data_IF_677169855650
#
_entry.id   IF_677169855650
#
_cell.length_a   1.000
_cell.length_b   1.000
_cell.length_c   1.000
_cell.angle_alpha   90.00
_cell.angle_beta   90.00
_cell.angle_gamma   90.00
#
_symmetry.space_group_name_H-M   'P 1'
#
loop_
_entity.id
_entity.type
_entity.pdbx_description
1 polymer ?
#
# COMPACT_ATOMS: atom_id res chain seq x y z
N UNK A 1 -18.08 10.74 17.96
CA UNK A 1 -17.47 9.74 19.07
C UNK A 1 -16.73 8.62 17.74
N UNK A 2 -15.68 9.15 17.32
CA UNK A 2 -14.43 8.24 16.72
C UNK A 2 -14.46 6.77 16.88
N UNK A 3 -14.85 5.77 16.20
CA UNK A 3 -14.51 4.81 16.33
C UNK A 3 -12.87 4.21 15.36
N UNK A 4 -12.18 4.11 16.53
CA UNK A 4 -10.82 4.10 16.77
C UNK A 4 -11.28 2.49 16.07
N UNK A 5 -10.10 1.78 15.00
CA UNK A 5 -9.86 0.67 14.78
C UNK A 5 -9.89 -0.66 15.83
N UNK A 6 -10.91 -0.76 16.47
CA UNK A 6 -10.65 -2.04 17.26
C UNK A 6 -10.63 -3.11 16.58
N UNK A 7 -9.96 -4.12 17.01
CA UNK A 7 -9.51 -5.78 16.77
C UNK A 7 -10.69 -5.96 15.75
N UNK A 8 -10.96 -5.53 14.99
CA UNK A 8 -12.20 -5.72 14.38
C UNK A 8 -11.87 -5.95 13.15
N UNK A 9 -12.49 -6.17 12.22
CA UNK A 9 -12.33 -7.02 10.74
C UNK A 9 -12.55 -5.45 9.93
N UNK A 10 -12.14 -4.94 8.70
CA UNK A 10 -11.61 -3.55 8.73
C UNK A 10 -12.86 -3.69 7.26
N UNK A 11 -13.94 -3.28 7.41
CA UNK A 11 -15.30 -3.36 6.43
C UNK A 11 -15.11 -2.77 4.82
N UNK A 12 -14.27 -1.34 5.10
CA UNK A 12 -13.83 -0.90 3.70
C UNK A 12 -12.65 -0.52 3.44
N UNK A 13 -11.89 -0.85 2.58
CA UNK A 13 -10.43 -0.34 2.10
C UNK A 13 -10.10 0.09 0.56
N UNK A 14 -9.76 1.08 0.94
CA UNK A 14 -9.60 1.82 -0.84
C UNK A 14 -8.03 1.39 -1.00
N UNK A 15 -7.95 1.24 -2.50
CA UNK A 15 -6.67 0.88 -2.72
C UNK A 15 -6.21 1.96 -4.13
N UNK A 16 -5.39 2.60 -4.12
CA UNK A 16 -5.26 3.60 -4.50
C UNK A 16 -4.22 3.44 -5.48
N UNK A 17 -4.12 2.87 -6.86
CA UNK A 17 -3.23 2.70 -8.06
C UNK A 17 -3.04 0.61 -7.98
N UNK A 18 -3.74 0.50 -8.82
CA UNK A 18 -4.83 -1.02 -9.38
C UNK A 18 -3.64 -1.52 -10.22
N UNK A 19 -2.68 -1.50 -10.44
CA UNK A 19 -1.59 -2.47 -10.86
C UNK A 19 -1.61 -3.54 -10.31
N UNK A 20 -0.38 -4.88 -10.99
CA UNK A 20 0.03 -5.56 -10.32
C UNK A 20 0.01 -6.23 -8.61
N UNK A 21 0.45 -5.04 -7.81
CA UNK A 21 0.65 -5.12 -6.43
C UNK A 21 -1.41 -4.87 -5.37
N UNK A 22 -1.28 -3.48 -6.34
CA UNK A 22 -2.72 -3.30 -5.50
C UNK A 22 -3.77 -4.20 -5.99
N UNK A 23 -3.88 -4.58 -7.37
CA UNK A 23 -4.52 -6.02 -7.73
C UNK A 23 -4.69 -7.04 -6.30
N UNK A 24 -3.56 -7.45 -6.76
CA UNK A 24 -3.40 -8.70 -5.82
C UNK A 24 -3.48 -8.63 -4.41
N UNK A 25 -3.07 -7.10 -3.49
CA UNK A 25 -3.82 -6.54 -2.28
C UNK A 25 -5.68 -7.06 -2.50
N UNK A 26 -5.96 -6.46 -3.29
CA UNK A 26 -7.39 -6.50 -3.29
C UNK A 26 -7.97 -7.82 -3.38
N UNK A 27 -7.10 -9.19 -4.06
CA UNK A 27 -7.18 -10.44 -4.12
C UNK A 27 -7.03 -11.20 -3.27
N UNK A 28 -6.43 -11.05 -2.26
CA UNK A 28 -5.47 -11.74 -0.79
C UNK A 28 -7.00 -11.04 0.08
N UNK A 29 -7.25 -9.94 -0.28
CA UNK A 29 -8.35 -9.08 1.16
C UNK A 29 -9.69 -10.11 0.52
N UNK A 30 -9.43 -10.52 -0.41
CA UNK A 30 -11.02 -11.33 -0.68
C UNK A 30 -10.72 -12.89 -0.27
N UNK A 31 -9.87 -13.43 -0.19
CA UNK A 31 -9.31 -14.36 0.44
C UNK A 31 -9.90 -14.33 1.50
N UNK A 32 -8.86 -13.29 2.60
CA UNK A 32 -8.49 -13.38 3.97
C UNK A 32 -10.06 -12.55 4.44
N UNK A 33 -10.84 -12.04 3.70
CA UNK A 33 -12.00 -10.91 4.69
C UNK A 33 -13.23 -11.22 3.30
N UNK A 34 -14.10 -11.95 3.17
CA UNK A 34 -14.35 -11.67 2.23
C UNK A 34 -15.86 -10.90 2.09
N UNK A 35 -15.97 -10.24 3.11
CA UNK A 35 -17.48 -9.29 3.59
C UNK A 35 -16.83 -7.99 3.66
N UNK A 36 -15.74 -7.76 3.31
CA UNK A 36 -14.61 -6.49 3.61
C UNK A 36 -15.44 -5.97 1.66
N UNK A 37 -15.33 -4.82 2.02
CA UNK A 37 -15.76 -3.94 0.63
C UNK A 37 -14.60 -3.12 0.30
N UNK A 38 -14.30 -3.62 -0.76
CA UNK A 38 -12.69 -3.16 -1.84
C UNK A 38 -13.09 -1.83 -2.99
N UNK A 39 -12.60 -0.83 -2.77
CA UNK A 39 -12.77 0.23 -4.07
C UNK A 39 -11.36 0.40 -4.01
N UNK A 40 -10.97 0.11 -5.57
CA UNK A 40 -9.86 0.69 -6.50
C UNK A 40 -9.86 2.43 -6.68
N UNK A 41 -9.08 2.80 -7.14
CA UNK A 41 -8.91 4.23 -7.42
C UNK A 41 -7.61 3.76 -8.54
N UNK A 42 -7.74 4.51 -9.83
CA UNK A 42 -7.09 4.14 -10.85
C UNK A 42 -7.30 5.07 -12.27
N UNK A 43 -6.59 5.56 -12.27
CA UNK A 43 -6.50 7.02 -13.55
C UNK A 43 -7.05 5.86 -15.26
N UNK A 44 -6.48 4.88 -15.63
CA UNK A 44 -6.38 4.09 -16.32
C UNK A 44 -7.67 3.17 -16.44
N UNK A 45 -8.47 3.66 -17.33
CA UNK A 45 -9.66 3.13 -17.59
C UNK A 45 -10.12 1.42 -17.63
N UNK A 46 -8.63 1.05 -18.61
CA UNK A 46 -8.21 -0.15 -18.78
C UNK A 46 -8.57 -1.13 -17.75
N UNK A 47 -7.67 -0.63 -16.56
CA UNK A 47 -6.91 -1.03 -15.57
C UNK A 47 -8.15 -1.33 -14.46
N UNK A 48 -9.21 -0.20 -14.71
CA UNK A 48 -10.77 -0.11 -13.86
C UNK A 48 -11.50 -1.12 -14.49
N UNK A 49 -11.65 -1.77 -15.81
CA UNK A 49 -12.24 -2.51 -16.48
C UNK A 49 -11.91 -3.62 -15.83
N UNK A 50 -10.49 -4.06 -15.52
CA UNK A 50 -10.04 -5.69 -15.54
C UNK A 50 -10.37 -5.72 -14.31
N UNK A 51 -11.01 -4.36 -12.64
CA UNK A 51 -10.94 -5.39 -11.68
C UNK A 51 -12.19 -5.47 -11.15
N UNK A 52 -13.63 -5.00 -11.95
CA UNK A 52 -14.95 -5.58 -12.01
C UNK A 52 -15.68 -6.16 -12.93
N UNK A 53 -16.24 -7.09 -12.74
CA UNK A 53 -16.39 -8.06 -11.59
C UNK A 53 -15.19 -9.06 -10.69
N UNK A 54 -14.72 -9.22 -9.57
CA UNK A 54 -14.07 -10.60 -9.40
C UNK A 54 -12.93 -9.91 -8.31
N UNK A 55 -11.94 -8.73 -8.63
CA UNK A 55 -11.19 -8.47 -7.62
C UNK A 55 -11.44 -6.94 -6.55
N UNK A 56 -12.20 -5.94 -7.31
CA UNK A 56 -12.85 -5.17 -6.14
C UNK A 56 -14.74 -4.87 -6.51
N UNK A 57 -15.23 -4.43 -5.81
CA UNK A 57 -16.39 -4.37 -5.72
C UNK A 57 -16.98 -2.75 -6.42
N UNK A 58 -16.02 -1.87 -6.52
CA UNK A 58 -15.80 -0.79 -7.25
C UNK A 58 -14.79 -0.17 -7.25
N UNK A 59 -14.48 0.44 -8.92
CA UNK A 59 -13.20 0.97 -9.21
C UNK A 59 -13.78 2.51 -9.88
N UNK A 60 -13.03 3.55 -9.63
CA UNK A 60 -13.05 4.53 -10.08
C UNK A 60 -11.89 5.37 -10.38
N UNK A 61 -12.19 6.47 -11.29
CA UNK A 61 -10.77 7.62 -11.21
C UNK A 61 -11.02 8.70 -10.41
N UNK A 62 -12.00 9.20 -9.51
CA UNK A 62 -12.55 9.55 -8.40
C UNK A 62 -12.05 9.44 -7.07
N UNK A 63 -10.55 9.92 -7.04
CA UNK A 63 -9.93 10.16 -5.56
C UNK A 63 -11.02 10.26 -4.46
N UNK A 64 -12.06 11.07 -4.67
CA UNK A 64 -12.30 11.76 -3.44
C UNK A 64 -13.97 10.61 -2.79
N UNK A 65 -14.81 10.36 -4.01
CA UNK A 65 -15.51 8.78 -4.14
C UNK A 65 -14.77 7.89 -3.58
N UNK A 66 -13.99 7.57 -4.36
CA UNK A 66 -13.18 6.44 -3.49
C UNK A 66 -12.70 5.99 -2.17
N UNK A 67 -11.92 7.61 -1.65
CA UNK A 67 -11.98 7.32 -0.04
C UNK A 67 -13.03 7.78 0.91
N UNK A 68 -14.08 7.53 0.35
CA UNK A 68 -15.35 8.32 1.10
C UNK A 68 -15.67 6.96 1.94
N UNK A 69 -15.66 7.01 3.27
CA UNK A 69 -15.91 6.45 4.51
C UNK A 69 -14.56 4.94 4.36
N UNK A 70 -13.21 5.65 3.97
CA UNK A 70 -12.20 4.48 3.93
C UNK A 70 -11.85 4.10 5.36
N UNK A 71 -11.92 2.42 5.86
CA UNK A 71 -11.29 2.47 7.23
C UNK A 71 -9.54 2.45 7.17
N UNK A 72 -9.08 1.99 5.86
CA UNK A 72 -7.83 1.80 5.48
C UNK A 72 -7.58 2.07 4.07
N UNK A 73 -6.51 3.04 3.75
CA UNK A 73 -6.20 3.09 2.27
C UNK A 73 -4.61 2.69 1.95
N UNK A 74 -4.55 1.46 1.14
CA UNK A 74 -3.72 1.27 0.44
C UNK A 74 -3.09 2.23 -0.99
N UNK A 75 -2.04 2.64 -1.08
CA UNK A 75 -1.34 3.45 -1.98
C UNK A 75 -0.15 2.67 -2.36
N UNK A 76 -0.31 2.71 -4.06
CA UNK A 76 0.49 1.20 -4.63
C UNK A 76 0.75 1.82 -6.04
N UNK A 77 0.47 3.52 -6.12
CA UNK A 77 0.83 4.02 -7.10
C UNK A 77 2.64 3.96 -7.41
N UNK A 78 3.12 4.28 -8.47
CA UNK A 78 4.17 4.41 -8.84
C UNK A 78 5.26 5.67 -7.65
N UNK A 79 5.95 5.45 -7.18
CA UNK A 79 6.80 6.29 -6.05
C UNK A 79 6.80 7.66 -6.47
N UNK A 80 7.13 8.20 -7.68
CA UNK A 80 7.36 9.46 -8.21
C UNK A 80 6.07 10.09 -8.04
N UNK A 81 4.64 9.20 -8.01
CA UNK A 81 3.14 9.87 -7.83
C UNK A 81 3.16 10.37 -6.19
N UNK A 82 3.70 9.65 -5.37
CA UNK A 82 2.85 9.21 -4.69
C UNK A 82 3.10 10.88 -3.31
N UNK A 83 3.92 11.60 -3.64
CA UNK A 83 4.12 12.91 -2.90
C UNK A 83 2.64 13.21 -3.12
N UNK A 84 2.27 13.83 -4.41
CA UNK A 84 0.85 13.85 -4.60
C UNK A 84 -0.13 13.24 -4.33
N UNK A 85 -0.17 11.71 -4.14
CA UNK A 85 -1.24 11.06 -3.46
C UNK A 85 -1.28 11.35 -2.33
N UNK A 86 -0.50 11.01 -1.90
CA UNK A 86 -0.49 11.25 -0.05
C UNK A 86 -0.89 12.50 0.62
N UNK A 87 -0.44 13.54 -0.20
CA UNK A 87 -1.19 15.37 -0.08
C UNK A 87 -3.22 15.06 -0.12
N UNK A 88 -2.93 14.35 -1.04
CA UNK A 88 -4.73 14.07 -1.70
C UNK A 88 -5.32 13.14 -0.81
N UNK A 89 -4.63 12.44 -0.37
CA UNK A 89 -5.00 11.18 0.64
C UNK A 89 -5.53 11.91 1.90
N UNK A 90 -4.27 12.42 2.37
CA UNK A 90 -4.61 12.98 3.76
C UNK A 90 -5.47 14.04 4.26
N UNK A 91 -5.66 14.51 2.98
CA UNK A 91 -6.74 15.96 2.47
C UNK A 91 -8.33 14.89 2.73
N UNK A 92 -8.47 14.06 1.88
CA UNK A 92 -9.78 13.75 1.47
C UNK A 92 -10.28 12.58 2.18
N UNK A 93 -9.36 11.72 2.64
CA UNK A 93 -10.34 10.70 2.92
C UNK A 93 -10.16 10.96 5.09
N UNK A 94 -10.76 9.76 5.90
CA UNK A 94 -11.54 10.26 7.12
C UNK A 94 -10.35 10.40 7.70
N UNK A 95 -10.51 11.17 8.80
CA UNK A 95 -9.73 11.37 9.92
C UNK A 95 -9.36 10.41 10.53
N UNK A 96 -9.65 9.27 10.67
CA UNK A 96 -9.31 8.16 11.37
C UNK A 96 -9.30 6.96 10.73
N UNK A 97 -8.79 7.31 9.41
CA UNK A 97 -8.40 6.64 8.36
C UNK A 97 -6.53 5.76 8.28
N UNK A 98 -6.71 4.72 8.28
CA UNK A 98 -5.29 4.62 8.17
C UNK A 98 -4.73 4.15 7.08
N UNK A 99 -3.57 5.24 6.93
CA UNK A 99 -2.81 4.59 4.97
C UNK A 99 -1.43 4.16 5.36
N UNK A 100 -1.78 3.39 4.81
CA UNK A 100 -0.02 2.93 4.10
C UNK A 100 0.08 2.87 2.49
N UNK A 101 2.00 2.87 2.22
CA UNK A 101 2.02 2.65 1.06
C UNK A 101 3.09 1.42 0.59
N UNK A 102 2.77 1.32 -0.86
CA UNK A 102 2.99 -0.13 -1.30
C UNK A 102 4.94 0.21 -1.89
N UNK A 103 5.45 1.19 -2.03
CA UNK A 103 6.49 1.75 -2.65
C UNK A 103 7.90 0.84 -2.25
N UNK A 104 8.93 1.08 -3.30
CA UNK A 104 10.08 0.24 -2.99
C UNK A 104 11.38 1.10 -2.56
N UNK A 105 11.33 2.43 -2.30
CA UNK A 105 11.64 3.69 -1.56
C UNK A 105 11.01 4.04 -0.32
N UNK A 106 11.27 4.58 0.65
CA UNK A 106 10.93 4.82 1.91
C UNK A 106 11.50 6.18 2.63
N UNK A 107 12.41 6.72 2.39
CA UNK A 107 13.08 7.97 2.71
C UNK A 107 12.15 9.13 2.05
N UNK A 108 12.13 9.02 0.79
CA UNK A 108 11.25 9.94 0.05
C UNK A 108 9.95 10.43 0.61
N UNK A 109 9.42 8.57 0.50
CA UNK A 109 7.89 8.59 0.58
C UNK A 109 7.53 9.06 2.44
N UNK A 110 8.99 9.28 3.68
CA UNK A 110 8.16 9.18 4.68
C UNK A 110 8.41 10.61 5.09
N UNK A 111 8.91 11.18 4.15
CA UNK A 111 9.12 12.71 4.19
C UNK A 111 8.16 13.24 3.58
N UNK A 112 7.24 12.66 2.26
CA UNK A 112 6.08 13.40 1.73
C UNK A 112 5.06 12.91 2.74
N UNK A 113 5.03 11.81 3.54
CA UNK A 113 3.91 11.88 4.26
C UNK A 113 3.86 12.51 5.32
N UNK A 114 5.01 12.63 5.99
CA UNK A 114 5.42 13.84 7.23
C UNK A 114 4.96 15.31 7.03
N UNK A 115 5.03 15.67 5.68
CA UNK A 115 4.34 16.75 5.52
C UNK A 115 2.72 16.74 4.65
N UNK A 116 2.22 15.43 4.86
CA UNK A 116 1.05 15.53 4.51
C UNK A 116 -0.18 15.35 5.42
N UNK A 117 0.52 14.51 6.56
CA UNK A 117 -0.14 13.51 7.36
C UNK A 117 0.11 14.55 9.14
N UNK A 118 1.60 14.78 8.98
CA UNK A 118 1.99 15.32 9.85
C UNK A 118 3.55 14.16 10.59
N UNK A 119 4.34 14.91 11.47
CA UNK A 119 5.42 14.24 12.05
C UNK A 119 4.84 13.11 12.94
N UNK A 120 5.12 11.84 12.83
CA UNK A 120 5.06 10.65 13.51
C UNK A 120 2.76 10.63 13.75
N UNK A 121 2.55 10.79 12.56
CA UNK A 121 1.09 10.60 12.41
C UNK A 121 0.63 9.34 12.60
N UNK A 122 -0.41 8.64 13.55
CA UNK A 122 -1.05 7.86 13.43
C UNK A 122 -1.83 7.47 11.89
N UNK A 123 -1.93 8.27 11.55
CA UNK A 123 -2.72 7.97 10.09
C UNK A 123 -2.28 7.50 9.49
N UNK A 124 -0.54 7.29 9.30
CA UNK A 124 0.11 6.79 8.01
C UNK A 124 1.58 6.05 8.75
N UNK A 125 1.45 4.96 8.17
CA UNK A 125 2.69 3.75 8.01
C UNK A 125 3.05 3.44 7.05
N UNK A 126 4.58 3.97 6.69
CA UNK A 126 5.11 3.34 5.16
C UNK A 126 5.57 1.76 4.95
N UNK A 127 5.03 1.33 4.11
CA UNK A 127 4.87 -0.29 4.24
C UNK A 127 5.80 -0.28 2.63
N UNK A 128 6.43 -1.18 2.46
CA UNK A 128 6.60 -1.91 1.65
C UNK A 128 6.55 -3.98 1.21
N UNK A 129 6.05 -3.94 0.54
CA UNK A 129 6.08 -5.88 0.15
C UNK A 129 7.34 -5.73 -0.55
N UNK A 130 7.87 -6.75 0.01
CA UNK A 130 9.17 -7.33 -0.74
C UNK A 130 8.18 -8.73 -1.73
N UNK A 131 7.69 -8.17 -2.42
CA UNK A 131 7.09 -9.11 -4.01
C UNK A 131 7.09 -8.36 -4.81
N UNK A 132 7.03 -9.39 -6.01
CA UNK A 132 6.87 -8.79 -7.67
C UNK A 132 6.88 -9.70 -7.91
N UNK A 133 6.41 -9.92 -9.56
CA UNK A 133 6.95 -10.64 -10.82
C UNK A 133 6.87 -9.85 -12.25
N UNK A 134 7.65 -10.83 -13.13
CA UNK A 134 7.68 -10.15 -14.39
C UNK A 134 6.41 -9.46 -15.13
N UNK A 135 5.62 -9.79 -14.96
CA UNK A 135 4.03 -9.29 -15.03
C UNK A 135 3.71 -7.86 -14.83
N UNK A 136 2.86 -7.30 -15.27
CA UNK A 136 2.42 -5.97 -14.85
C UNK A 136 1.12 -5.56 -15.57
N UNK A 137 0.11 -4.76 -14.53
CA UNK A 137 -1.02 -4.61 -14.57
C UNK A 137 -2.13 -5.35 -13.53
N UNK A 138 -3.60 -5.17 -13.42
CA UNK A 138 -4.00 -6.49 -12.88
C UNK A 138 -4.31 -7.88 -13.39
N UNK A 139 -4.03 -7.74 -14.57
CA UNK A 139 -4.18 -9.49 -15.27
C UNK A 139 -2.89 -10.12 -14.75
N UNK A 140 -2.10 -9.27 -14.42
CA UNK A 140 -0.65 -10.21 -13.48
C UNK A 140 -1.32 -10.52 -11.83
N UNK A 141 -2.34 -9.95 -11.06
CA UNK A 141 -2.48 -10.33 -9.57
C UNK A 141 -2.31 -11.43 -9.38
N UNK A 142 -1.93 -11.66 -8.14
CA UNK A 142 -2.21 -13.28 -7.60
C UNK A 142 -3.14 -12.27 -6.32
N UNK A 143 -4.06 -13.28 -5.42
CA UNK A 143 -4.21 -14.03 -4.11
C UNK A 143 -3.12 -14.19 -3.05
N UNK A 144 -2.17 -15.12 -4.08
CA UNK A 144 -1.09 -15.40 -2.91
C UNK A 144 -0.25 -14.98 -3.39
N UNK A 145 0.26 -13.26 -3.74
CA UNK A 145 1.17 -12.87 -4.22
C UNK A 145 2.28 -12.39 -2.78
N UNK A 146 1.76 -12.67 -1.79
CA UNK A 146 2.53 -12.40 -0.63
C UNK A 146 2.43 -13.53 0.38
N UNK A 147 2.08 -14.63 -0.10
CA UNK A 147 2.52 -15.54 1.08
C UNK A 147 3.27 -15.85 1.71
N UNK A 148 4.08 -15.99 2.69
CA UNK A 148 5.33 -16.15 2.90
C UNK A 148 6.29 -15.31 2.69
N UNK A 149 5.81 -14.04 2.22
CA UNK A 149 6.96 -12.95 1.57
C UNK A 149 6.72 -12.06 3.00
N UNK A 150 8.39 -11.21 2.81
CA UNK A 150 8.41 -9.94 3.54
C UNK A 150 7.62 -8.97 3.46
N UNK A 151 6.95 -8.40 4.13
CA UNK A 151 6.44 -6.95 4.01
C UNK A 151 6.89 -6.44 5.40
N UNK A 152 7.72 -5.14 4.84
CA UNK A 152 8.56 -3.82 5.56
C UNK A 152 7.33 -2.75 6.25
N UNK A 153 7.66 -2.86 7.29
CA UNK A 153 6.29 -1.12 8.11
C UNK A 153 7.80 -0.36 8.53
N UNK A 154 7.68 0.81 8.11
CA UNK A 154 8.76 1.00 8.57
C UNK A 154 8.43 2.42 8.84
N UNK A 155 7.84 2.44 10.30
CA UNK A 155 7.07 3.42 11.23
C UNK A 155 8.53 4.15 11.97
N UNK A 156 8.30 5.84 11.97
CA UNK A 156 9.16 6.64 11.96
C UNK A 156 9.14 7.02 13.75
N UNK A 157 8.25 7.03 14.31
CA UNK A 157 7.70 7.38 15.94
C UNK A 157 6.62 6.15 16.93
N UNK A 158 6.68 6.59 17.87
CA UNK A 158 5.84 5.91 18.76
C UNK A 158 4.57 6.00 18.54
N UNK A 159 3.80 7.12 17.73
CA UNK A 159 2.45 6.53 17.37
C UNK A 159 2.44 5.80 16.34
N UNK A 160 3.20 5.51 15.02
CA UNK A 160 2.91 5.35 14.14
C UNK A 160 3.81 3.46 14.29
N UNK A 161 4.11 3.26 15.13
CA UNK A 161 4.48 2.37 15.78
C UNK A 161 3.04 0.97 16.47
N UNK A 162 2.63 1.63 17.12
CA UNK A 162 1.11 1.13 17.32
C UNK A 162 0.03 1.33 16.07
N UNK A 163 0.24 1.91 14.79
CA UNK A 163 -0.44 1.88 13.92
C UNK A 163 -0.17 0.77 13.18
N UNK A 164 1.36 0.72 13.16
CA UNK A 164 1.79 -0.66 12.79
C UNK A 164 1.79 -1.77 12.82
N UNK A 165 1.42 -2.14 14.23
CA UNK A 165 1.40 -3.15 14.76
C UNK A 165 0.15 -3.79 14.46
N UNK A 166 -1.47 -2.66 14.18
CA UNK A 166 -2.61 -3.35 14.34
C UNK A 166 -2.55 -3.35 12.12
N UNK A 167 -1.76 -2.54 11.41
CA UNK A 167 -1.67 -2.86 9.84
C UNK A 167 -0.77 -4.35 10.23
N UNK A 168 0.21 -4.88 10.65
CA UNK A 168 0.69 -6.04 10.83
C UNK A 168 -0.35 -7.06 10.74
N UNK A 169 -1.23 -7.31 11.39
CA UNK A 169 -2.40 -8.25 12.23
C UNK A 169 -2.99 -8.65 11.05
N UNK A 170 -3.45 -7.25 10.05
CA UNK A 170 -3.98 -7.69 8.69
C UNK A 170 -3.24 -7.77 7.85
N UNK A 171 -1.53 -7.60 7.65
CA UNK A 171 -1.36 -8.36 6.91
C UNK A 171 -0.54 -9.16 6.43
N UNK A 172 -0.49 -10.01 8.17
CA UNK A 172 -0.51 -11.63 7.98
C UNK A 172 -1.52 -12.29 7.19
N UNK A 173 -2.67 -12.05 8.34
CA UNK A 173 -3.85 -12.75 7.47
C UNK A 173 -3.58 -12.53 6.17
N UNK A 174 -3.10 -11.34 4.99
CA UNK A 174 -2.85 -11.40 3.98
C UNK A 174 -2.01 -12.78 3.35
N UNK A 175 -1.42 -13.31 4.51
CA UNK A 175 -0.18 -14.27 4.21
C UNK A 175 1.26 -13.51 4.12
N UNK A 176 1.32 -12.60 4.97
CA UNK A 176 2.89 -12.13 4.74
C UNK A 176 3.60 -12.29 5.57
N UNK A 177 4.83 -12.34 6.11
CA UNK A 177 5.54 -12.09 7.09
C UNK A 177 6.00 -10.56 7.37
N UNK A 178 5.72 -10.22 8.05
CA UNK A 178 5.96 -8.76 8.78
C UNK A 178 7.02 -8.54 9.62
N UNK A 179 8.01 -7.44 9.08
CA UNK A 179 9.09 -7.17 10.18
C UNK A 179 9.21 -5.75 10.01
N UNK A 180 9.69 -5.31 10.26
CA UNK A 180 9.64 -3.40 11.02
C UNK A 180 11.17 -3.08 11.32
N UNK A 181 11.20 -2.06 10.41
CA UNK A 181 12.89 -1.51 9.95
C UNK A 181 12.58 -0.01 10.01
N UNK A 182 13.27 0.91 10.80
CA UNK A 182 13.16 2.53 10.48
C UNK A 182 13.75 2.46 8.99
N UNK A 183 12.89 3.84 8.31
CA UNK A 183 12.95 4.17 6.89
C UNK A 183 14.34 4.56 6.31
N UNK A 184 15.41 5.43 7.15
CA UNK A 184 16.70 5.51 6.83
C UNK A 184 17.27 3.92 6.57
N UNK A 185 17.19 3.11 7.38
CA UNK A 185 18.05 1.57 7.43
C UNK A 185 17.37 0.72 6.40
N UNK A 186 16.74 0.98 5.79
CA UNK A 186 15.33 0.36 4.51
C UNK A 186 16.12 0.57 4.10
N UNK A 187 16.28 1.88 3.08
CA UNK A 187 16.92 2.41 1.93
C UNK A 187 18.43 2.20 1.64
N UNK A 188 19.16 2.34 2.81
CA UNK A 188 20.17 2.16 2.93
C UNK A 188 20.74 0.60 2.62
N UNK A 189 20.12 -0.02 2.68
CA UNK A 189 19.84 -1.83 3.04
C UNK A 189 19.32 -2.35 1.30
N UNK A 190 18.45 -1.54 0.88
CA UNK A 190 17.86 -2.19 -0.58
C UNK A 190 18.64 -1.40 -1.51
N UNK A 191 19.02 0.00 -1.91
CA UNK A 191 20.55 0.62 -2.43
C UNK A 191 21.45 -1.12 -2.75
N UNK A 192 21.98 -1.30 -2.07
CA UNK A 192 22.85 -2.47 -1.95
C UNK A 192 22.31 -3.68 -2.64
N UNK A 193 21.01 -4.20 -1.72
CA UNK A 193 20.84 -5.56 -1.91
C UNK A 193 19.79 -5.63 -3.38
N UNK A 194 19.45 -4.58 -3.91
CA UNK A 194 18.23 -4.46 -4.68
C UNK A 194 18.14 -3.84 -6.18
N UNK A 195 18.52 -1.82 -5.68
CA UNK A 195 18.85 -1.21 -6.66
C UNK A 195 20.35 -1.06 -7.36
N UNK A 196 21.43 -1.52 -6.78
CA UNK A 196 22.39 -1.28 -7.09
C UNK A 196 22.45 -2.58 -8.23
N UNK A 197 21.85 -3.86 -7.46
CA UNK A 197 22.07 -4.78 -8.76
C UNK A 197 21.41 -4.82 -10.17
N UNK A 198 20.00 -3.84 -9.93
CA UNK A 198 19.07 -3.87 -11.23
C UNK A 198 19.97 -2.83 -12.09
N UNK A 199 19.99 -1.65 -11.31
CA UNK A 199 21.02 -0.81 -12.22
C UNK A 199 22.36 -1.67 -13.01
N UNK A 200 23.14 -2.24 -12.26
CA UNK A 200 23.92 -2.94 -13.48
C UNK A 200 23.66 -3.65 -14.22
N UNK A 201 22.46 -4.64 -13.58
CA UNK A 201 22.51 -5.91 -14.54
C UNK A 201 21.49 -4.93 -16.08
N UNK A 202 20.68 -4.05 -15.91
CA UNK A 202 20.14 -3.01 -16.66
C UNK A 202 21.38 -2.13 -17.67
N UNK A 203 22.30 -1.79 -17.08
CA UNK A 203 23.36 -1.27 -18.07
C UNK A 203 24.47 -2.22 -18.26
N UNK A 204 24.27 -3.37 -18.18
CA UNK A 204 24.90 -4.34 -19.18
C UNK A 204 23.58 -5.10 -20.29
N UNK A 205 22.92 -5.30 -20.28
CA UNK A 205 21.50 -5.18 -21.03
C UNK A 205 20.98 -3.99 -21.97
N UNK A 206 21.99 -2.82 -21.66
CA UNK A 206 21.66 -1.74 -23.07
C UNK A 206 23.39 -1.53 -23.50
N UNK A 207 24.09 -2.48 -23.37
CA UNK A 207 25.60 -2.69 -23.61
C UNK A 207 25.80 -3.37 -24.86
#
# INVERSE_FOLDING_TARGET
>A
MGGAMEAGAVERITIVGAGLVGASIALALRRAQPGCRIVAVDPDPAVREALVPGIADEATDDLAAGLRDAQLVFVACPVGAMPAVLEAVARLAPADCLVTDCGSTKASVAVAAAEAFGVDSPRFVAGHPIAGSEGSGPAAARADLFDGRIWLLCPAGPAQEKAAARLAELLSRLGARVESIHPAAHDAMFAEFSHWPHAVAFALCAA
#
